data_IF_998671813643
#
_entry.id   IF_998671813643
#
_cell.length_a   1.000
_cell.length_b   1.000
_cell.length_c   1.000
_cell.angle_alpha   90.00
_cell.angle_beta   90.00
_cell.angle_gamma   90.00
#
_symmetry.space_group_name_H-M   'P 1'
#
loop_
_entity.id
_entity.type
_entity.pdbx_description
1 polymer ?
#
# COMPACT_ATOMS: atom_id res chain seq x y z
N UNK A 1 21.60 11.12 -8.92
CA UNK A 1 20.87 10.48 -8.28
C UNK A 1 22.12 9.82 -7.15
N UNK A 2 22.27 9.52 -6.09
CA UNK A 2 23.03 8.77 -5.44
C UNK A 2 22.85 7.54 -5.35
N UNK A 3 23.72 6.58 -5.39
CA UNK A 3 23.64 5.17 -5.54
C UNK A 3 22.45 4.29 -4.36
N UNK A 4 22.39 4.92 -3.60
CA UNK A 4 21.67 4.60 -2.57
C UNK A 4 19.98 4.96 -3.16
N UNK A 5 20.06 6.21 -3.20
CA UNK A 5 18.74 6.11 -4.03
C UNK A 5 17.90 5.94 -5.24
N UNK A 6 18.59 5.26 -5.73
CA UNK A 6 18.90 4.43 -6.80
C UNK A 6 18.39 3.17 -6.32
N UNK A 7 19.38 2.15 -5.97
CA UNK A 7 18.23 0.93 -4.84
C UNK A 7 17.46 0.91 -4.58
N UNK A 8 16.93 2.20 -4.09
CA UNK A 8 15.87 2.08 -2.80
C UNK A 8 14.56 2.38 -4.02
N UNK A 9 14.64 2.95 -5.00
CA UNK A 9 13.80 3.43 -6.35
C UNK A 9 13.69 1.92 -6.74
N UNK A 10 14.66 1.06 -7.26
CA UNK A 10 14.38 -0.37 -7.31
C UNK A 10 13.70 -1.04 -6.61
N UNK A 11 14.33 -0.93 -5.44
CA UNK A 11 13.22 -1.51 -4.32
C UNK A 11 11.87 -1.34 -4.16
N UNK A 12 11.46 0.01 -4.11
CA UNK A 12 10.17 0.54 -4.44
C UNK A 12 9.03 0.27 -5.85
N UNK A 13 10.11 -0.51 -6.46
CA UNK A 13 9.43 -0.67 -8.24
C UNK A 13 9.12 -2.61 -7.56
N UNK A 14 10.32 -3.12 -6.94
CA UNK A 14 10.05 -4.44 -6.44
C UNK A 14 8.99 -4.60 -5.85
N UNK A 15 8.72 -4.03 -4.71
CA UNK A 15 7.77 -3.96 -3.83
C UNK A 15 6.23 -3.26 -4.86
N UNK A 16 5.99 -3.06 -5.66
CA UNK A 16 4.91 -2.57 -6.60
C UNK A 16 4.49 -3.78 -7.29
N UNK A 17 5.58 -4.38 -7.84
CA UNK A 17 4.72 -5.62 -9.00
C UNK A 17 4.99 -6.80 -7.64
N UNK A 18 5.38 -6.98 -6.47
CA UNK A 18 4.97 -7.95 -5.45
C UNK A 18 3.33 -7.93 -5.09
N UNK A 19 3.62 -6.52 -4.25
CA UNK A 19 1.89 -6.09 -4.26
C UNK A 19 0.69 -5.88 -5.13
N UNK A 20 1.18 -5.67 -6.29
CA UNK A 20 0.08 -6.08 -7.86
C UNK A 20 -0.35 -7.27 -8.15
N UNK A 21 0.31 -8.57 -7.90
CA UNK A 21 0.41 -10.21 -7.57
C UNK A 21 -0.36 -10.58 -6.06
N UNK A 22 0.02 -9.62 -4.96
CA UNK A 22 -1.01 -9.63 -3.73
C UNK A 22 -2.26 -9.78 -3.81
N UNK A 23 -2.61 -8.52 -4.93
CA UNK A 23 -4.41 -8.56 -5.12
C UNK A 23 -5.09 -9.24 -5.21
N UNK A 24 -4.30 -10.59 -5.93
CA UNK A 24 -5.16 -11.40 -6.68
C UNK A 24 -5.30 -12.30 -5.71
N UNK A 25 -4.11 -12.99 -4.80
CA UNK A 25 -3.93 -13.59 -3.97
C UNK A 25 -4.43 -13.47 -2.62
N UNK A 26 -4.79 -11.87 -2.74
CA UNK A 26 -5.94 -11.28 -1.70
C UNK A 26 -7.19 -11.57 -2.04
N UNK A 27 -7.71 -11.53 -3.01
CA UNK A 27 -9.20 -11.79 -4.01
C UNK A 27 -9.11 -12.87 -3.55
N UNK A 28 -8.66 -14.22 -4.30
CA UNK A 28 -8.70 -15.79 -3.86
C UNK A 28 -8.80 -16.00 -2.43
N UNK A 29 -8.27 -15.30 -1.67
CA UNK A 29 -8.21 -15.94 -0.23
C UNK A 29 -9.30 -15.46 0.76
N UNK A 30 -9.79 -13.97 0.24
CA UNK A 30 -12.09 -14.14 0.99
C UNK A 30 -12.81 -15.00 0.86
N UNK A 31 -12.50 -15.90 0.10
CA UNK A 31 -13.74 -16.84 -0.43
C UNK A 31 -13.71 -17.81 1.04
N UNK A 32 -12.03 -18.02 1.64
CA UNK A 32 -11.62 -18.70 2.71
C UNK A 32 -11.67 -18.36 4.02
N UNK A 33 -11.59 -17.09 4.14
CA UNK A 33 -10.44 -16.62 5.25
C UNK A 33 -11.14 -14.89 5.68
N UNK A 34 -11.88 -14.30 6.40
CA UNK A 34 -12.72 -13.18 6.64
C UNK A 34 -11.25 -12.26 6.67
N UNK A 35 -11.76 -10.88 6.55
CA UNK A 35 -10.35 -9.97 5.91
C UNK A 35 -9.93 -9.61 7.07
N UNK A 36 -10.45 -9.50 8.17
CA UNK A 36 -9.80 -8.90 9.44
C UNK A 36 -8.56 -9.81 10.41
N UNK A 37 -8.91 -11.45 9.97
CA UNK A 37 -8.51 -12.63 10.14
C UNK A 37 -7.26 -12.60 9.20
N UNK A 38 -7.56 -12.22 7.99
CA UNK A 38 -6.14 -12.29 6.85
C UNK A 38 -5.10 -11.03 7.54
N UNK A 39 -5.57 -10.24 7.63
CA UNK A 39 -4.61 -9.02 7.92
C UNK A 39 -4.16 -9.54 9.63
N UNK A 40 -4.21 -10.08 10.21
CA UNK A 40 -4.23 -10.86 11.62
C UNK A 40 -3.06 -11.60 11.63
N UNK A 41 -3.36 -12.20 10.98
CA UNK A 41 -2.27 -13.56 10.39
C UNK A 41 -0.78 -13.43 9.44
N UNK A 42 -1.43 -12.49 8.43
CA UNK A 42 -0.07 -12.09 7.59
C UNK A 42 0.88 -11.07 8.38
N UNK A 43 0.38 -10.20 9.35
CA UNK A 43 1.04 -9.35 10.07
C UNK A 43 1.36 -9.95 11.39
N UNK A 44 0.86 -11.24 11.83
CA UNK A 44 1.88 -12.06 12.85
C UNK A 44 2.63 -12.48 12.58
N UNK A 45 2.55 -13.43 11.39
CA UNK A 45 3.98 -13.86 10.37
C UNK A 45 4.87 -13.20 10.39
N UNK A 46 4.70 -11.90 9.70
CA UNK A 46 5.74 -10.92 9.25
C UNK A 46 6.14 -10.17 10.34
N UNK A 47 5.72 -9.94 12.00
CA UNK A 47 6.32 -9.53 13.33
C UNK A 47 7.06 -10.54 13.84
N UNK A 48 6.76 -11.65 13.45
CA UNK A 48 7.29 -13.19 14.21
C UNK A 48 8.43 -13.22 13.66
N UNK A 49 8.37 -13.49 12.10
CA UNK A 49 9.86 -13.68 11.44
C UNK A 49 10.90 -12.63 11.75
N UNK A 50 10.42 -11.20 11.35
CA UNK A 50 10.99 -9.92 11.74
C UNK A 50 11.77 -9.95 12.84
N UNK A 51 10.96 -10.38 13.84
CA UNK A 51 11.37 -9.94 15.29
C UNK A 51 12.77 -10.85 15.29
N UNK A 52 12.72 -12.51 14.57
CA UNK A 52 13.62 -13.04 14.85
C UNK A 52 14.65 -12.85 14.11
N UNK A 53 14.72 -12.21 13.02
CA UNK A 53 15.72 -11.86 12.42
C UNK A 53 16.54 -10.32 13.07
N UNK A 54 15.68 -9.81 13.76
CA UNK A 54 16.30 -8.57 13.80
C UNK A 54 16.75 -8.58 15.72
N UNK A 55 16.17 -9.68 16.50
CA UNK A 55 16.04 -9.65 17.73
C UNK A 55 16.83 -8.93 18.50
N UNK A 56 18.15 -8.56 18.40
CA UNK A 56 19.21 -7.84 18.75
C UNK A 56 18.87 -6.70 18.04
N UNK A 57 18.20 -5.78 17.56
CA UNK A 57 17.66 -4.41 17.47
C UNK A 57 16.64 -4.24 18.72
N UNK A 58 15.58 -5.61 19.12
CA UNK A 58 14.58 -5.12 19.76
C UNK A 58 15.39 -4.68 21.14
N UNK A 59 16.44 -4.45 21.72
CA UNK A 59 16.82 -4.11 22.91
C UNK A 59 16.83 -2.40 22.28
N UNK A 60 16.88 -1.82 21.63
CA UNK A 60 16.78 -0.45 20.82
C UNK A 60 15.72 0.04 20.99
N UNK A 61 14.31 -0.59 21.44
CA UNK A 61 12.89 -0.07 21.52
C UNK A 61 12.95 0.89 22.95
N UNK A 62 12.67 1.69 22.67
CA UNK A 62 12.00 2.59 23.94
C UNK A 62 10.59 3.35 23.31
N UNK A 63 10.06 4.33 24.94
CA UNK A 63 9.03 4.57 24.03
C UNK A 63 8.41 5.28 23.23
N UNK A 64 9.35 6.43 22.69
CA UNK A 64 9.16 7.17 21.44
C UNK A 64 8.81 5.99 20.19
N UNK A 65 9.79 5.00 20.31
CA UNK A 65 9.62 3.94 19.53
C UNK A 65 8.35 3.47 18.75
N UNK A 66 7.88 3.08 20.20
CA UNK A 66 6.28 1.79 20.60
C UNK A 66 5.32 3.49 20.10
N UNK A 67 5.20 4.33 20.57
CA UNK A 67 4.54 5.23 20.06
C UNK A 67 4.27 5.65 18.73
N UNK A 68 5.31 5.83 18.10
CA UNK A 68 5.24 5.96 16.13
C UNK A 68 5.41 4.55 15.57
N UNK A 69 5.37 3.46 16.06
CA UNK A 69 5.27 2.35 15.70
C UNK A 69 3.16 1.92 15.72
N UNK A 70 2.67 2.17 17.34
CA UNK A 70 1.52 1.96 17.26
C UNK A 70 0.98 3.21 16.15
N UNK A 71 1.23 4.27 16.17
CA UNK A 71 0.00 5.25 15.30
C UNK A 71 0.48 5.05 13.89
N UNK A 72 1.81 4.69 13.08
CA UNK A 72 1.95 4.54 11.99
C UNK A 72 1.33 2.82 11.77
N UNK A 73 1.27 2.39 12.33
CA UNK A 73 0.70 0.93 12.48
C UNK A 73 -0.43 1.18 12.40
N UNK A 74 -1.47 1.96 13.48
CA UNK A 74 -2.80 2.27 13.07
C UNK A 74 -3.06 2.43 11.98
N UNK A 75 -3.04 3.73 11.52
CA UNK A 75 -3.06 3.83 9.92
C UNK A 75 -2.80 2.97 8.57
N UNK A 76 -2.19 2.10 9.27
CA UNK A 76 -1.55 0.78 7.91
C UNK A 76 -2.90 -0.24 8.51
N UNK A 77 -3.13 -0.16 9.61
CA UNK A 77 -4.20 -1.16 10.06
C UNK A 77 -5.47 -1.31 9.37
N UNK A 78 -5.85 0.40 9.44
CA UNK A 78 -6.85 1.17 9.24
C UNK A 78 -6.92 0.91 6.79
N UNK A 79 -5.88 1.43 6.75
CA UNK A 79 -5.39 0.85 5.15
C UNK A 79 -5.52 -0.12 4.88
N UNK A 80 -5.53 -1.50 5.58
CA UNK A 80 -5.56 -2.74 4.82
C UNK A 80 -7.12 -3.64 5.57
N UNK A 81 -7.70 -3.01 6.28
CA UNK A 81 -9.00 -2.82 6.75
C UNK A 81 -9.73 -2.38 5.36
N UNK A 82 -9.61 -1.35 5.66
CA UNK A 82 -10.73 -0.58 4.10
C UNK A 82 -9.97 -1.29 2.78
N UNK A 83 -8.62 -1.80 2.41
CA UNK A 83 -8.84 -2.41 0.94
C UNK A 83 -9.12 -4.01 1.41
N UNK A 84 -9.07 -4.06 2.19
CA UNK A 84 -9.22 -5.88 1.88
C UNK A 84 -10.47 -6.41 1.96
N UNK A 85 -11.08 -5.43 2.87
CA UNK A 85 -13.29 -5.47 2.90
C UNK A 85 -13.29 -4.59 1.42
N UNK A 86 -13.22 -3.66 1.19
CA UNK A 86 -12.93 -3.16 -0.42
C UNK A 86 -12.56 -4.23 -1.34
N UNK A 87 -11.84 -4.59 -1.05
CA UNK A 87 -11.62 -5.98 -2.05
C UNK A 87 -12.69 -7.19 -2.45
N UNK A 88 -13.19 -7.50 -1.14
CA UNK A 88 -14.52 -8.29 -1.17
C UNK A 88 -15.76 -7.93 -2.65
N UNK A 89 -15.85 -6.53 -2.26
CA UNK A 89 -17.13 -5.72 -2.86
C UNK A 89 -16.42 -5.80 -4.21
N UNK A 90 -15.55 -5.77 -4.78
CA UNK A 90 -14.94 -4.99 -6.02
C UNK A 90 -14.14 -5.72 -6.69
N UNK A 91 -13.28 -5.65 -7.74
CA UNK A 91 -12.74 -7.02 -8.84
C UNK A 91 -11.07 -6.44 -7.94
N UNK A 92 -10.24 -7.26 -7.77
CA UNK A 92 -8.67 -7.67 -7.63
C UNK A 92 -8.14 -5.95 -8.46
N UNK A 93 -8.16 -6.31 -9.57
CA UNK A 93 -7.31 -5.04 -10.72
C UNK A 93 -8.25 -3.62 -10.50
N UNK A 94 -9.30 -3.40 -9.94
CA UNK A 94 -9.92 -2.44 -9.56
C UNK A 94 -9.51 -1.75 -8.53
N UNK A 95 -9.60 -2.34 -7.17
CA UNK A 95 -9.00 -2.80 -5.86
C UNK A 95 -7.60 -1.75 -5.95
N UNK A 96 -6.59 -2.42 -6.39
CA UNK A 96 -5.44 -2.33 -7.11
C UNK A 96 -4.80 -0.76 -7.47
N UNK A 97 -6.03 -0.36 -8.63
CA UNK A 97 -5.58 0.62 -9.19
C UNK A 97 -6.28 1.81 -8.07
N UNK A 98 -7.85 1.59 -7.61
CA UNK A 98 -7.74 3.06 -6.80
C UNK A 98 -7.32 3.22 -5.37
N UNK A 99 -6.85 1.85 -5.02
CA UNK A 99 -6.04 2.15 -4.15
C UNK A 99 -4.32 3.60 -4.18
N UNK A 100 -4.48 3.51 -5.40
CA UNK A 100 -2.96 4.38 -5.82
C UNK A 100 -3.40 5.99 -5.69
N UNK A 101 -4.88 6.07 -5.28
CA UNK A 101 -5.35 7.28 -4.74
C UNK A 101 -4.08 8.37 -4.04
N UNK A 102 -3.46 7.30 -3.21
CA UNK A 102 -2.88 7.89 -2.14
C UNK A 102 -1.63 8.88 -2.67
N UNK A 103 -1.07 8.63 -4.01
CA UNK A 103 -0.45 9.27 -5.12
C UNK A 103 -0.67 10.77 -4.99
N UNK A 104 -1.86 10.82 -4.99
CA UNK A 104 -2.24 12.54 -5.08
C UNK A 104 -2.49 13.24 -3.60
N UNK A 105 -2.86 12.51 -2.82
CA UNK A 105 -3.57 13.03 -1.55
C UNK A 105 -2.32 13.09 -0.56
N UNK A 106 -1.06 12.03 -0.64
CA UNK A 106 0.64 12.27 -0.49
C UNK A 106 0.92 14.31 -0.47
N UNK A 107 1.08 14.72 -1.08
CA UNK A 107 1.23 15.86 -1.79
C UNK A 107 0.34 17.04 -1.18
N UNK A 108 -1.20 16.77 -1.63
CA UNK A 108 -1.87 17.28 -1.05
C UNK A 108 -2.24 17.74 0.91
N UNK A 109 -2.08 16.14 1.44
CA UNK A 109 -1.74 16.43 2.37
C UNK A 109 -0.32 16.83 3.33
N UNK A 110 0.69 16.83 2.61
CA UNK A 110 1.60 17.11 2.76
C UNK A 110 2.07 18.94 3.18
N UNK A 111 1.03 19.17 1.70
CA UNK A 111 0.97 20.68 1.50
C UNK A 111 0.36 21.38 3.04
N UNK A 112 -0.56 20.19 3.38
CA UNK A 112 -1.80 21.23 4.76
C UNK A 112 -0.59 21.08 5.95
N UNK A 113 0.00 20.14 6.52
CA UNK A 113 0.36 19.69 7.08
C UNK A 113 1.82 20.62 7.22
N UNK A 114 2.85 20.68 6.04
CA UNK A 114 3.95 21.72 6.20
C UNK A 114 4.04 23.09 6.00
N UNK A 115 2.80 23.84 5.34
CA UNK A 115 2.27 24.67 4.75
C UNK A 115 3.18 25.10 3.34
N UNK A 116 3.66 23.83 2.56
CA UNK A 116 4.67 24.19 1.22
C UNK A 116 3.95 23.97 0.61
N UNK A 117 3.27 24.83 -0.64
CA UNK A 117 2.47 24.31 -1.57
C UNK A 117 3.04 23.86 -2.51
N UNK A 118 2.81 22.55 -3.17
CA UNK A 118 3.03 21.69 -4.09
C UNK A 118 3.38 22.68 -5.38
N UNK A 119 4.26 22.32 -6.51
CA UNK A 119 3.99 22.70 -7.72
C UNK A 119 2.94 22.76 -8.63
N UNK A 120 2.24 23.45 -9.64
CA UNK A 120 1.07 23.15 -10.19
C UNK A 120 0.94 22.07 -11.19
N UNK A 121 2.14 21.22 -11.44
CA UNK A 121 2.57 20.28 -11.84
C UNK A 121 1.42 19.38 -11.50
N UNK A 122 1.89 19.16 -9.59
CA UNK A 122 1.54 18.20 -8.48
C UNK A 122 -0.27 18.04 -9.17
N UNK A 123 -1.15 19.23 -9.38
CA UNK A 123 -2.34 19.48 -9.72
C UNK A 123 -2.81 19.10 -11.06
N UNK A 124 -2.05 19.21 -11.49
CA UNK A 124 -2.35 18.74 -13.36
C UNK A 124 -2.11 16.81 -12.80
N UNK A 125 -1.02 16.22 -12.46
CA UNK A 125 -0.92 15.11 -12.18
C UNK A 125 -2.18 14.26 -11.24
N UNK A 126 -2.52 14.81 -10.17
CA UNK A 126 -4.12 14.71 -9.34
C UNK A 126 -5.13 14.67 -10.20
N UNK A 127 -5.18 15.97 -11.21
CA UNK A 127 -6.42 15.93 -12.37
C UNK A 127 -6.12 14.51 -13.30
N UNK A 128 -5.11 14.30 -13.98
CA UNK A 128 -5.03 13.14 -14.80
C UNK A 128 -5.68 11.91 -14.10
N UNK A 129 -4.77 11.96 -13.01
CA UNK A 129 -4.82 10.61 -12.24
C UNK A 129 -6.68 10.35 -11.83
N UNK A 130 -7.32 11.36 -11.25
CA UNK A 130 -8.66 11.56 -10.96
C UNK A 130 -9.38 10.93 -12.10
N UNK A 131 -8.83 11.49 -12.99
CA UNK A 131 -9.70 11.46 -14.49
C UNK A 131 -9.79 10.20 -15.08
N UNK A 132 -8.59 9.66 -14.51
CA UNK A 132 -7.86 8.23 -15.12
C UNK A 132 -8.77 6.98 -14.35
N UNK A 133 -8.71 7.28 -12.83
CA UNK A 133 -9.79 6.57 -11.63
C UNK A 133 -11.09 6.80 -12.22
N UNK A 134 -11.71 8.05 -13.34
CA UNK A 134 -13.09 7.93 -12.87
C UNK A 134 -13.50 6.98 -14.19
N UNK A 135 -12.64 7.34 -15.81
CA UNK A 135 -12.65 5.81 -16.58
C UNK A 135 -12.88 4.47 -15.72
N UNK A 136 -12.47 4.17 -15.15
CA UNK A 136 -12.36 2.63 -14.66
C UNK A 136 -13.20 2.43 -13.90
N UNK A 137 -13.35 3.60 -13.50
CA UNK A 137 -14.45 3.60 -12.11
C UNK A 137 -16.53 3.52 -12.88
N UNK A 138 -16.35 4.50 -14.07
CA UNK A 138 -17.48 4.48 -14.61
C UNK A 138 -17.67 3.49 -16.41
N UNK A 139 -17.88 2.08 -15.86
CA UNK A 139 -18.00 1.38 -17.03
C UNK A 139 -19.28 1.29 -17.15
N UNK A 140 -19.87 0.99 -18.27
CA UNK A 140 -21.17 0.24 -19.16
C UNK A 140 -21.93 -0.52 -18.52
N UNK A 141 -20.92 -1.46 -17.93
CA UNK A 141 -22.05 -2.76 -17.42
C UNK A 141 -22.22 -2.59 -15.76
N UNK A 142 -23.08 -3.52 -14.92
CA UNK A 142 -23.25 -3.54 -13.74
C UNK A 142 -22.30 -3.84 -12.93
N UNK A 143 -21.05 -4.44 -13.48
CA UNK A 143 -19.62 -4.25 -12.59
C UNK A 143 -18.72 -3.07 -13.11
N UNK A 144 -19.51 -2.34 -13.46
CA UNK A 144 -18.54 -1.12 -13.85
C UNK A 144 -19.47 -0.12 -12.97
N UNK A 145 -19.58 0.24 -12.24
CA UNK A 145 -20.80 1.04 -11.40
C UNK A 145 -19.95 1.27 -9.97
N UNK A 146 -19.76 2.18 -9.68
CA UNK A 146 -19.58 2.67 -8.34
C UNK A 146 -19.86 2.01 -6.86
N UNK A 147 -19.19 0.98 -6.24
CA UNK A 147 -19.89 0.20 -5.76
C UNK A 147 -19.10 0.89 -4.36
N UNK A 148 -19.89 -0.46 -2.92
CA UNK A 148 -19.07 -0.17 -1.32
C UNK A 148 -17.55 -0.19 -1.56
N UNK A 149 -17.33 -1.13 -2.23
CA UNK A 149 -15.78 -1.67 -2.39
C UNK A 149 -15.10 -0.82 -2.83
N UNK A 150 -15.50 0.19 -3.52
CA UNK A 150 -14.69 1.29 -4.52
C UNK A 150 -14.42 2.54 -3.53
N UNK A 151 -15.11 2.32 -3.03
CA UNK A 151 -15.36 3.72 -1.92
C UNK A 151 -14.38 2.93 -0.28
N UNK A 152 -14.47 2.60 -0.31
CA UNK A 152 -13.59 1.58 0.93
C UNK A 152 -11.87 1.71 0.52
N UNK A 153 -11.60 1.35 -0.73
CA UNK A 153 -10.38 1.00 -1.65
C UNK A 153 -10.18 2.88 -1.71
N UNK A 154 -11.05 3.78 -1.96
CA UNK A 154 -10.93 5.12 -1.90
C UNK A 154 -10.59 5.64 -0.66
N UNK A 155 -10.77 5.09 0.53
CA UNK A 155 -10.47 5.97 2.06
C UNK A 155 -9.62 5.11 2.52
N UNK A 156 -8.96 3.90 1.59
CA UNK A 156 -7.48 3.00 2.51
C UNK A 156 -6.72 3.73 1.65
N UNK A 157 -6.71 4.65 0.64
CA UNK A 157 -5.68 5.40 -0.26
C UNK A 157 -5.77 6.66 0.59
N UNK A 158 -6.33 7.25 1.58
CA UNK A 158 -6.44 8.08 2.86
C UNK A 158 -5.44 7.69 3.45
N UNK A 159 -5.79 6.41 3.94
CA UNK A 159 -4.90 6.07 5.07
C UNK A 159 -3.35 5.45 4.99
N UNK A 160 -2.91 5.31 3.72
CA UNK A 160 -2.24 4.90 2.99
C UNK A 160 -1.41 5.98 3.19
N UNK A 161 -1.59 7.21 2.71
CA UNK A 161 -1.10 8.50 2.30
C UNK A 161 -1.13 9.06 3.56
N UNK A 162 -1.53 8.90 5.18
CA UNK A 162 -0.61 9.08 5.96
C UNK A 162 0.29 8.44 6.70
N UNK A 163 0.51 6.98 6.38
CA UNK A 163 0.91 6.04 7.25
C UNK A 163 2.10 6.17 6.39
N UNK A 164 2.38 6.63 4.75
CA UNK A 164 3.78 7.00 4.05
C UNK A 164 4.67 8.32 4.74
N UNK A 165 3.58 9.37 4.86
CA UNK A 165 3.61 10.50 5.21
C UNK A 165 4.55 10.74 6.78
N UNK A 166 4.01 9.65 7.61
CA UNK A 166 4.30 9.85 8.95
C UNK A 166 5.85 8.81 9.00
N UNK A 167 5.97 7.96 7.67
CA UNK A 167 6.73 6.79 8.28
C UNK A 167 8.23 7.66 7.92
N UNK A 168 7.73 8.69 6.68
CA UNK A 168 8.96 9.53 6.25
C UNK A 168 9.36 10.69 7.80
N UNK A 169 8.52 11.16 8.51
CA UNK A 169 8.57 11.83 9.53
C UNK A 169 9.02 11.27 10.19
N UNK A 170 9.25 10.04 10.52
CA UNK A 170 9.77 8.89 12.21
C UNK A 170 11.10 8.99 11.54
N UNK A 171 11.11 8.32 10.20
CA UNK A 171 12.75 8.31 9.45
C UNK A 171 13.63 9.44 9.58
N UNK A 172 13.11 10.41 9.61
CA UNK A 172 13.40 12.09 9.26
C UNK A 172 14.32 12.42 11.19
N UNK A 173 13.39 11.96 11.65
CA UNK A 173 13.32 12.09 13.43
C UNK A 173 14.55 10.66 13.55
N UNK A 174 15.21 10.03 13.19
CA UNK A 174 16.46 9.65 13.11
C UNK A 174 15.93 7.57 13.61
N UNK A 175 14.60 7.41 13.45
CA UNK A 175 13.82 5.87 14.13
C UNK A 175 14.46 4.35 12.46
N UNK A 176 15.28 4.09 13.25
CA UNK A 176 15.75 2.94 12.32
C UNK A 176 14.24 2.70 11.25
N UNK A 177 14.34 2.40 9.88
CA UNK A 177 13.52 2.09 9.28
C UNK A 177 12.93 0.47 9.32
N UNK A 178 13.57 -0.40 9.84
CA UNK A 178 13.58 -2.17 9.97
C UNK A 178 12.63 -2.09 11.44
N UNK A 179 13.19 -1.22 12.59
CA UNK A 179 12.54 -1.18 13.69
C UNK A 179 11.41 -0.68 13.94
N UNK A 180 10.89 0.34 13.24
CA UNK A 180 9.94 1.25 12.68
C UNK A 180 8.56 0.06 12.15
N UNK A 181 9.33 -0.50 11.30
CA UNK A 181 8.34 -1.36 10.64
C UNK A 181 8.27 -2.87 11.39
N UNK A 182 8.91 -3.10 11.95
CA UNK A 182 8.36 -4.50 12.99
C UNK A 182 7.38 -3.80 14.26
N UNK A 183 7.90 -3.01 14.45
CA UNK A 183 6.52 -2.28 15.35
C UNK A 183 5.45 -1.82 14.57
N UNK A 184 5.27 -1.56 13.28
CA UNK A 184 3.99 -1.25 12.95
C UNK A 184 3.35 -2.36 12.56
N UNK A 185 4.15 -3.61 12.24
CA UNK A 185 3.42 -4.65 12.25
C UNK A 185 3.15 -5.44 13.50
N UNK A 186 3.82 -5.35 14.70
CA UNK A 186 3.15 -5.56 16.11
C UNK A 186 1.91 -4.96 16.38
N UNK A 187 1.94 -3.81 15.92
CA UNK A 187 0.95 -2.99 15.94
C UNK A 187 -0.54 -3.68 15.48
N UNK A 188 -0.25 -3.86 13.71
CA UNK A 188 -1.34 -3.90 13.06
C UNK A 188 -1.75 -5.79 13.77
N UNK A 189 -1.19 -6.26 13.87
CA UNK A 189 -1.14 -7.85 14.91
C UNK A 189 -2.05 -7.84 15.66
N UNK A 190 -1.70 -6.88 16.59
CA UNK A 190 -2.62 -6.31 18.24
C UNK A 190 -4.21 -6.19 17.62
N UNK A 191 -4.29 -4.84 16.68
CA UNK A 191 -5.42 -4.61 16.01
C UNK A 191 -6.33 -5.54 15.46
N UNK A 192 -5.51 -6.61 14.29
CA UNK A 192 -6.09 -7.30 14.28
C UNK A 192 -6.52 -8.37 14.49
N UNK A 193 -5.86 -9.31 15.03
CA UNK A 193 -6.87 -9.65 16.46
C UNK A 193 -7.38 -9.55 17.53
N UNK A 194 -7.62 -8.65 17.73
CA UNK A 194 -8.43 -7.81 18.81
C UNK A 194 -9.71 -7.42 17.83
N UNK A 195 -9.89 -7.29 16.21
CA UNK A 195 -10.83 -6.97 15.79
C UNK A 195 -11.70 -8.09 15.06
N UNK A 196 -10.94 -9.16 14.52
CA UNK A 196 -11.06 -10.26 13.89
C UNK A 196 -12.22 -11.00 14.40
N UNK A 197 -12.32 -11.17 15.94
CA UNK A 197 -13.38 -11.66 16.35
C UNK A 197 -15.09 -11.30 16.30
N UNK A 198 -15.01 -9.46 16.11
CA UNK A 198 -15.71 -8.69 15.93
C UNK A 198 -16.52 -8.58 14.79
N UNK A 199 -15.52 -8.65 14.06
CA UNK A 199 -16.06 -8.46 12.16
C UNK A 199 -15.95 -9.81 11.47
N UNK A 200 -15.57 -10.80 11.45
CA UNK A 200 -15.67 -12.11 10.91
C UNK A 200 -15.69 -13.50 11.77
N UNK A 201 -16.15 -12.62 12.98
CA UNK A 201 -16.59 -13.75 13.58
C UNK A 201 -15.87 -14.77 14.17
N UNK A 202 -15.92 -16.03 14.12
CA UNK A 202 -14.84 -17.44 14.63
C UNK A 202 -13.79 -17.68 13.83
N UNK A 203 -13.30 -18.01 14.20
CA UNK A 203 -11.33 -18.26 13.71
C UNK A 203 -11.51 -19.40 12.80
N UNK A 204 -11.52 -19.40 10.92
CA UNK A 204 -11.59 -20.24 10.32
C UNK A 204 -10.68 -21.17 9.72
N UNK A 205 -10.74 -22.16 11.40
CA UNK A 205 -9.67 -23.04 11.28
C UNK A 205 -9.58 -23.90 10.35
N UNK A 206 -10.78 -24.34 9.99
CA UNK A 206 -11.30 -25.20 8.57
C UNK A 206 -10.40 -25.15 7.41
N UNK A 207 -10.53 -23.34 7.45
CA UNK A 207 -9.78 -22.89 5.67
C UNK A 207 -8.31 -23.40 5.75
N UNK A 208 -7.36 -23.42 6.68
CA UNK A 208 -6.11 -23.98 6.59
C UNK A 208 -5.75 -25.48 6.65
N UNK A 209 -6.78 -26.21 6.58
CA UNK A 209 -6.78 -27.59 6.17
C UNK A 209 -6.25 -27.30 4.54
N UNK A 210 -6.23 -26.43 3.71
CA UNK A 210 -6.44 -26.21 2.28
C UNK A 210 -4.90 -25.75 1.77
N UNK A 211 -3.83 -26.27 1.33
CA UNK A 211 -2.90 -25.47 1.16
C UNK A 211 -2.57 -24.90 0.55
N UNK A 212 -3.48 -24.60 -0.64
CA UNK A 212 -3.43 -23.16 -1.24
C UNK A 212 -3.71 -21.78 -0.12
N UNK A 213 -4.64 -22.13 0.67
CA UNK A 213 -4.67 -20.87 1.88
C UNK A 213 -3.56 -20.48 2.91
N UNK A 214 -2.79 -21.71 3.07
CA UNK A 214 -1.54 -21.85 3.69
C UNK A 214 -0.04 -20.72 3.22
N UNK A 215 -0.19 -21.36 1.52
CA UNK A 215 0.59 -20.74 1.37
C UNK A 215 0.57 -19.50 0.43
N UNK A 216 -0.75 -18.95 0.22
CA UNK A 216 -1.39 -17.97 0.22
C UNK A 216 -1.18 -16.72 1.73
N UNK A 217 -0.99 -17.00 2.62
CA UNK A 217 -1.00 -16.88 4.31
C UNK A 217 0.76 -16.52 4.10
N UNK A 218 1.43 -17.19 3.85
CA UNK A 218 3.12 -17.40 3.89
C UNK A 218 3.43 -16.42 2.81
N UNK A 219 2.51 -16.34 1.80
CA UNK A 219 3.42 -15.62 0.64
C UNK A 219 3.04 -13.74 0.85
N UNK A 220 0.99 -13.73 1.38
CA UNK A 220 1.03 -12.47 2.01
C UNK A 220 2.14 -11.91 3.47
N UNK A 221 2.24 -12.57 4.05
CA UNK A 221 3.11 -12.19 5.20
C UNK A 221 4.81 -12.20 5.02
N UNK A 222 5.16 -12.93 4.70
CA UNK A 222 6.88 -12.76 4.02
C UNK A 222 7.06 -11.88 3.29
N UNK A 223 6.29 -12.19 1.92
CA UNK A 223 6.70 -11.58 0.73
C UNK A 223 5.88 -9.97 0.72
N UNK A 224 4.77 -10.29 0.81
CA UNK A 224 3.66 -9.20 0.45
C UNK A 224 3.79 -7.84 1.78
N UNK A 225 3.79 -8.35 2.63
CA UNK A 225 4.52 -7.70 3.89
C UNK A 225 5.43 -7.33 4.43
N UNK A 226 6.31 -8.29 4.80
CA UNK A 226 7.77 -8.52 5.66
C UNK A 226 8.40 -7.63 4.37
N UNK A 227 8.67 -8.47 3.51
CA UNK A 227 9.77 -7.76 2.51
C UNK A 227 9.38 -6.86 1.72
N UNK A 228 7.98 -6.16 1.47
CA UNK A 228 7.76 -5.20 0.77
C UNK A 228 7.84 -3.83 1.43
N UNK A 229 7.01 -4.18 2.95
CA UNK A 229 7.12 -3.09 3.20
C UNK A 229 8.50 -2.56 4.07
N UNK A 230 9.38 -3.70 4.08
CA UNK A 230 10.86 -3.82 4.79
C UNK A 230 11.15 -2.73 3.74
N UNK A 231 11.61 -2.94 2.33
CA UNK A 231 11.52 -2.06 1.36
C UNK A 231 11.44 -0.88 0.85
N UNK A 232 9.98 -0.70 1.61
CA UNK A 232 9.39 1.17 1.67
C UNK A 232 9.65 1.98 2.69
N UNK A 233 9.90 1.23 3.83
CA UNK A 233 10.39 2.00 4.67
C UNK A 233 11.83 2.43 4.56
N UNK A 234 12.42 1.11 4.02
CA UNK A 234 14.07 1.47 3.76
C UNK A 234 13.83 3.04 2.47
N UNK A 235 13.40 2.19 1.57
CA UNK A 235 12.83 3.24 0.60
C UNK A 235 12.97 4.96 1.27
N UNK A 236 11.86 5.22 1.87
CA UNK A 236 11.28 6.21 2.53
C UNK A 236 12.53 7.26 3.38
N UNK A 237 13.19 6.53 3.47
CA UNK A 237 14.51 6.80 4.07
C UNK A 237 15.71 7.69 3.11
N UNK A 238 15.26 7.30 1.70
CA UNK A 238 16.61 7.80 0.69
C UNK A 238 16.11 8.21 0.01
N UNK A 239 14.27 8.16 -0.35
CA UNK A 239 13.46 8.63 -1.34
C UNK A 239 12.49 9.74 -0.56
N UNK A 240 12.13 11.16 -1.27
CA UNK A 240 11.01 11.80 -0.62
C UNK A 240 9.37 10.90 -0.87
N UNK A 241 8.68 10.91 0.37
CA UNK A 241 7.29 9.85 -0.13
C UNK A 241 6.65 10.49 -1.06
N UNK A 242 6.46 12.06 -1.99
CA UNK A 242 5.76 11.88 -2.90
C UNK A 242 6.56 10.97 -4.22
N UNK A 243 7.84 10.76 -4.28
CA UNK A 243 8.66 10.53 -5.39
C UNK A 243 8.17 8.76 -5.13
N UNK A 244 8.50 8.31 -3.78
CA UNK A 244 8.20 7.08 -3.22
C UNK A 244 6.99 6.64 -3.81
N UNK A 245 6.03 7.56 -3.19
CA UNK A 245 4.42 6.90 -4.10
C UNK A 245 4.14 6.47 -5.87
N UNK A 246 5.18 7.29 -6.54
CA UNK A 246 5.09 7.07 -8.19
C UNK A 246 5.78 5.68 -7.79
N UNK A 247 6.95 5.34 -7.55
CA UNK A 247 7.22 4.09 -8.00
C UNK A 247 6.37 3.14 -7.32
N UNK A 248 5.46 3.48 -5.83
CA UNK A 248 4.37 2.54 -5.48
C UNK A 248 3.22 2.32 -6.49
N UNK A 249 3.08 3.25 -6.90
CA UNK A 249 1.77 3.42 -7.97
C UNK A 249 1.80 2.21 -9.21
N UNK A 250 2.87 1.90 -9.65
CA UNK A 250 3.02 0.67 -10.39
C UNK A 250 2.23 -0.43 -9.88
N UNK A 251 1.99 -0.31 -8.88
CA UNK A 251 1.45 -1.78 -8.43
C UNK A 251 0.06 -2.01 -8.93
N UNK A 252 -0.69 -1.03 -9.17
CA UNK A 252 -2.05 -0.65 -10.22
C UNK A 252 -1.69 -1.46 -11.30
N UNK A 253 -0.83 -0.84 -12.37
CA UNK A 253 -0.30 -1.63 -13.29
C UNK A 253 0.24 -3.14 -13.36
N UNK A 254 1.01 -3.29 -12.34
CA UNK A 254 0.94 -5.27 -11.98
C UNK A 254 -0.31 -5.55 -11.40
N UNK A 255 -1.09 -4.73 -10.59
CA UNK A 255 -2.59 -5.29 -9.97
C UNK A 255 -3.23 -5.89 -10.99
N UNK A 256 -3.93 -5.08 -12.49
CA UNK A 256 -4.05 -5.21 -13.32
C UNK A 256 -4.06 -6.41 -14.24
N UNK A 257 -2.74 -6.31 -14.89
CA UNK A 257 -2.33 -7.35 -15.32
C UNK A 257 -2.36 -8.74 -14.71
N UNK A 258 -1.95 -8.98 -13.71
CA UNK A 258 -1.97 -10.31 -12.96
C UNK A 258 -3.48 -10.68 -12.46
N UNK A 259 -3.98 -9.76 -11.78
CA UNK A 259 -5.50 -10.13 -12.69
C UNK A 259 -6.35 -10.62 -13.12
N UNK A 260 -6.04 -9.78 -14.61
CA UNK A 260 -6.11 -10.47 -15.26
C UNK A 260 -5.93 -11.75 -16.40
N UNK A 261 -4.94 -11.70 -16.30
CA UNK A 261 -3.87 -13.26 -16.42
C UNK A 261 -4.63 -14.21 -15.73
N UNK A 262 -4.56 -14.27 -14.05
CA UNK A 262 -4.81 -15.33 -13.04
C UNK A 262 -6.68 -15.46 -13.16
N UNK A 263 -7.11 -13.98 -12.57
CA UNK A 263 -8.42 -14.31 -12.30
C UNK A 263 -9.48 -13.85 -13.85
N UNK A 264 -8.88 -14.15 -14.80
CA UNK A 264 -9.56 -13.85 -15.97
C UNK A 264 -10.49 -12.55 -15.89
N UNK A 265 -10.44 -11.41 -15.33
CA UNK A 265 -11.13 -10.06 -14.96
C UNK A 265 -10.59 -9.54 -16.59
N UNK A 266 -12.24 -8.98 -17.11
CA UNK A 266 -11.96 -8.17 -18.42
C UNK A 266 -11.64 -6.92 -18.29
N UNK A 267 -10.55 -7.07 -19.26
CA UNK A 267 -9.78 -5.25 -19.24
C UNK A 267 -10.63 -4.40 -20.53
N UNK A 268 -11.21 -4.08 -20.10
CA UNK A 268 -11.81 -2.74 -21.11
C UNK A 268 -10.91 -1.92 -21.51
N UNK A 269 -11.13 -1.24 -22.88
CA UNK A 269 -10.18 -0.29 -23.67
C UNK A 269 -10.30 1.03 -22.62
N UNK A 270 -11.48 1.43 -21.69
CA UNK A 270 -11.65 2.45 -21.07
C UNK A 270 -10.52 2.45 -19.74
N UNK A 271 -9.81 0.86 -19.25
CA UNK A 271 -9.53 0.76 -18.22
C UNK A 271 -7.81 0.62 -18.53
N UNK A 272 -7.25 0.74 -19.97
CA UNK A 272 -6.08 0.73 -20.58
C UNK A 272 -6.03 2.40 -20.62
N UNK A 273 -7.23 3.07 -21.18
CA UNK A 273 -6.62 4.44 -21.27
C UNK A 273 -6.80 5.23 -19.84
N UNK A 274 -7.11 4.64 -18.96
CA UNK A 274 -7.34 4.94 -17.20
C UNK A 274 -5.92 4.68 -16.89
N UNK A 275 -5.37 3.74 -17.29
CA UNK A 275 -3.54 3.10 -16.75
C UNK A 275 -2.50 4.07 -17.27
N UNK A 276 -3.31 5.02 -18.79
CA UNK A 276 -2.03 5.30 -19.19
C UNK A 276 -1.94 7.05 -18.83
N UNK A 277 -3.07 7.42 -18.30
CA UNK A 277 -3.39 8.41 -17.75
C UNK A 277 -2.61 8.71 -16.26
N UNK A 278 -2.52 7.26 -15.42
CA UNK A 278 -2.16 7.59 -14.26
C UNK A 278 -0.49 7.69 -14.49
N UNK A 279 -0.06 6.62 -15.65
CA UNK A 279 1.28 6.30 -15.84
C UNK A 279 1.56 8.17 -16.42
N UNK A 280 0.96 8.60 -16.82
CA UNK A 280 1.16 9.87 -17.70
C UNK A 280 1.15 10.69 -16.61
N UNK A 281 0.65 10.79 -15.48
CA UNK A 281 0.32 11.91 -14.13
C UNK A 281 1.82 11.56 -13.35
N UNK A 282 2.31 10.66 -13.26
CA UNK A 282 3.48 9.54 -12.57
C UNK A 282 4.45 10.50 -13.04
N UNK A 283 4.75 9.84 -14.49
CA UNK A 283 5.89 10.91 -15.15
C UNK A 283 5.64 12.01 -14.76
N UNK A 284 4.68 12.94 -15.30
CA UNK A 284 4.89 14.27 -14.90
C UNK A 284 5.28 15.14 -13.46
N UNK A 285 4.62 13.79 -13.10
CA UNK A 285 5.21 14.47 -11.50
C UNK A 285 6.66 14.10 -10.86
N UNK A 286 6.98 13.07 -11.53
CA UNK A 286 8.64 13.18 -11.27
C UNK A 286 9.38 13.54 -12.13
N UNK A 287 9.37 14.02 -13.41
CA UNK A 287 10.79 14.56 -14.35
C UNK A 287 10.20 16.15 -13.93
N UNK A 288 9.32 16.92 -13.37
CA UNK A 288 8.98 18.36 -13.01
C UNK A 288 9.67 18.29 -11.28
N UNK A 289 9.89 17.12 -10.72
CA UNK A 289 10.61 16.95 -9.36
C UNK A 289 12.23 17.44 -9.31
N UNK A 290 12.60 16.54 -10.59
CA UNK A 290 14.03 16.34 -10.33
C UNK A 290 14.60 18.26 -10.73
N UNK A 291 13.60 18.63 -12.00
CA UNK A 291 14.43 19.83 -12.41
C UNK A 291 14.33 21.05 -11.00
N UNK A 292 13.22 20.74 -9.94
CA UNK A 292 13.59 21.80 -8.95
C UNK A 292 14.41 21.94 -7.85
N UNK A 293 14.57 20.42 -7.60
CA UNK A 293 15.87 19.74 -6.87
C UNK A 293 16.90 20.28 -7.09
N UNK A 294 17.53 20.88 -8.15
CA UNK A 294 19.10 20.96 -9.38
C UNK A 294 18.83 22.64 -9.01
N UNK A 295 17.83 23.62 -8.55
CA UNK A 295 17.80 24.67 -8.53
C UNK A 295 17.57 25.59 -7.13
N UNK A 296 18.21 24.90 -6.15
CA UNK A 296 17.97 25.14 -4.61
C UNK A 296 19.53 24.53 -3.83
N UNK A 297 20.20 25.31 -4.33
CA UNK A 297 21.64 25.41 -3.37
C UNK A 297 22.02 26.85 -3.67
#
# INVERSE_FOLDING_TARGET
MNQKSFLASIGLVLTAAIWGFAFVVVKDSLDYIGAIYMIAIRYTIASVVMALIFIKKLRNINRQYIMHGLLSGAFLFLAYTTQTIGCDYTTAGKNAFLTTVYVILIPLISWIMYKKRPGWYVFVAAFLSVTGIGLLALGTDDSARINIGDILTIICGLFYALHIIWTEKYNKLGDDPLLLTLLQFAACTLYGWLFAPIYDGAFPLAAFQTPRVVLSMLYLGLFSTMLCFSLQNIGLKYVKSSLASLFLSFESVFGIFFSALILHEKLTPRMGIGCVLIFLAVILAETKFQFRGQTSD
#
